data_IF_152437115415
#
_entry.id   IF_152437115415
#
_cell.length_a   1.000
_cell.length_b   1.000
_cell.length_c   1.000
_cell.angle_alpha   90.00
_cell.angle_beta   90.00
_cell.angle_gamma   90.00
#
_symmetry.space_group_name_H-M   'P 1'
#
loop_
_entity.id
_entity.type
_entity.pdbx_description
1 polymer ?
#
# COMPACT_ATOMS: atom_id res chain seq x y z
N UNK A 1 11.90 0.39 13.35
CA UNK A 1 12.68 0.67 12.52
C UNK A 1 12.03 -0.25 11.48
N UNK A 2 11.80 -2.01 11.39
CA UNK A 2 11.57 -3.02 10.52
C UNK A 2 9.90 -2.99 10.44
N UNK A 3 9.58 -2.31 10.95
CA UNK A 3 7.94 -1.96 10.76
C UNK A 3 7.84 -0.39 9.95
N UNK A 4 8.08 0.18 10.14
CA UNK A 4 8.47 1.60 9.44
C UNK A 4 8.95 1.49 7.86
N UNK A 5 10.13 0.41 8.16
CA UNK A 5 10.66 -0.12 6.74
C UNK A 5 9.94 -1.26 5.75
N UNK A 6 8.40 -1.51 6.34
CA UNK A 6 7.79 -2.40 5.56
C UNK A 6 8.57 -3.90 5.63
N UNK A 7 9.34 -4.17 6.55
CA UNK A 7 10.19 -5.41 6.76
C UNK A 7 9.64 -6.40 7.62
N UNK A 8 9.57 -7.23 7.87
CA UNK A 8 9.12 -8.58 8.42
C UNK A 8 9.59 -8.52 10.12
N UNK A 9 8.69 -8.43 11.44
CA UNK A 9 9.24 -7.78 12.50
C UNK A 9 9.67 -9.09 13.35
N UNK A 10 11.05 -9.33 13.45
CA UNK A 10 11.96 -10.04 14.21
C UNK A 10 12.23 -9.90 15.29
N UNK A 11 12.86 -8.47 14.97
CA UNK A 11 13.47 -7.82 15.95
C UNK A 11 14.84 -8.05 15.79
N UNK A 12 15.39 -8.64 14.80
CA UNK A 12 16.84 -9.68 14.78
C UNK A 12 16.92 -8.62 13.90
N UNK A 13 18.99 -8.30 13.55
CA UNK A 13 19.25 -7.57 12.69
C UNK A 13 19.68 -8.77 11.31
N UNK A 14 19.07 -9.24 10.94
CA UNK A 14 19.30 -9.99 9.46
C UNK A 14 19.79 -9.11 8.69
N UNK A 15 20.38 -9.71 7.38
CA UNK A 15 20.71 -9.39 6.30
C UNK A 15 19.81 -8.16 5.69
N UNK A 16 18.82 -8.57 6.00
CA UNK A 16 17.18 -7.56 5.12
C UNK A 16 17.49 -5.61 5.74
N UNK A 17 17.90 -6.20 7.33
CA UNK A 17 17.39 -4.85 8.23
C UNK A 17 19.06 -3.88 8.13
N UNK A 18 20.31 -5.03 7.82
CA UNK A 18 21.52 -4.47 6.72
C UNK A 18 21.25 -3.29 6.24
N UNK A 19 20.99 -4.43 4.92
CA UNK A 19 20.20 -3.86 3.37
C UNK A 19 20.00 -2.55 3.87
N UNK A 20 18.34 -2.41 4.22
CA UNK A 20 18.18 -0.97 4.52
C UNK A 20 18.59 0.17 5.26
N UNK A 21 19.42 -0.22 6.26
CA UNK A 21 20.38 0.69 6.90
C UNK A 21 21.59 1.60 5.88
N UNK A 22 21.88 0.64 5.04
CA UNK A 22 22.74 0.87 4.46
C UNK A 22 22.28 1.61 3.54
N UNK A 23 20.99 2.17 2.69
CA UNK A 23 20.42 2.76 1.85
C UNK A 23 20.71 4.07 2.21
N UNK A 24 21.75 4.69 1.41
CA UNK A 24 22.04 6.33 1.03
C UNK A 24 20.74 7.13 1.06
N UNK A 25 21.23 8.33 1.96
CA UNK A 25 20.00 9.32 2.74
C UNK A 25 19.55 9.81 1.01
N UNK A 26 20.08 10.21 0.35
CA UNK A 26 19.96 10.68 -1.18
C UNK A 26 18.59 9.67 -1.69
N UNK A 27 18.84 8.40 -1.65
CA UNK A 27 18.01 7.73 -2.29
C UNK A 27 16.50 7.52 -1.72
N UNK A 28 16.43 7.57 -0.54
CA UNK A 28 15.26 7.70 0.60
C UNK A 28 14.72 8.96 0.21
N UNK A 29 15.67 10.22 -0.50
CA UNK A 29 14.82 11.74 -0.70
C UNK A 29 14.05 11.04 -2.21
N UNK A 30 14.73 10.68 -2.96
CA UNK A 30 14.24 10.53 -3.84
C UNK A 30 12.53 9.51 -3.97
N UNK A 31 12.68 8.73 -3.43
CA UNK A 31 11.63 7.79 -3.16
C UNK A 31 10.56 8.19 -2.53
N UNK A 32 10.76 9.27 -1.40
CA UNK A 32 9.76 10.21 -0.95
C UNK A 32 9.22 11.69 -2.10
N UNK A 33 10.10 11.76 -2.81
CA UNK A 33 9.71 13.07 -3.95
C UNK A 33 8.76 12.20 -5.01
N UNK A 34 9.05 10.64 -5.01
CA UNK A 34 8.57 10.00 -6.46
C UNK A 34 7.20 9.86 -5.56
N UNK A 35 6.99 9.28 -4.52
CA UNK A 35 5.67 9.22 -2.95
C UNK A 35 4.49 10.67 -3.07
N UNK A 36 4.87 11.42 -3.23
CA UNK A 36 4.53 12.95 -3.24
C UNK A 36 4.12 13.21 -4.19
N UNK A 37 4.36 12.71 -5.55
CA UNK A 37 4.28 12.87 -7.40
C UNK A 37 2.86 11.38 -6.92
N UNK A 38 3.33 10.70 -6.59
CA UNK A 38 2.08 9.68 -6.66
C UNK A 38 1.40 9.90 -5.79
N UNK A 39 0.98 10.33 -4.65
CA UNK A 39 -0.17 11.27 -3.90
C UNK A 39 -0.90 12.21 -4.89
N UNK A 40 -0.08 13.44 -5.66
CA UNK A 40 -0.37 14.33 -6.13
C UNK A 40 -1.35 14.17 -7.38
N UNK A 41 -1.09 13.12 -7.96
CA UNK A 41 -1.92 12.33 -9.28
C UNK A 41 -3.25 11.35 -8.08
N UNK A 42 -3.30 11.02 -7.10
CA UNK A 42 -4.37 10.41 -6.23
C UNK A 42 -5.69 11.13 -6.67
N UNK A 43 -6.96 10.57 -6.87
CA UNK A 43 -7.67 11.11 -7.06
C UNK A 43 -8.34 11.68 -5.88
N UNK A 44 -9.12 12.71 -5.75
CA UNK A 44 -9.37 13.67 -4.44
C UNK A 44 -11.04 12.65 -4.04
N UNK A 45 -10.57 12.40 -2.73
CA UNK A 45 -11.41 11.56 -2.04
C UNK A 45 -12.71 12.25 -1.76
N UNK A 46 -13.75 12.60 -2.65
CA UNK A 46 -15.22 13.06 -2.52
C UNK A 46 -15.95 12.55 -1.57
N UNK A 47 -15.42 10.93 -1.42
CA UNK A 47 -16.88 10.39 -0.96
C UNK A 47 -16.31 10.06 0.81
N UNK A 48 -17.35 9.86 1.35
CA UNK A 48 -17.25 9.19 2.84
C UNK A 48 -16.70 7.56 2.97
N UNK A 49 -17.30 7.21 2.13
CA UNK A 49 -16.98 5.56 2.38
C UNK A 49 -16.27 4.96 0.63
N UNK A 50 -14.74 4.90 1.33
CA UNK A 50 -14.31 3.95 -0.63
C UNK A 50 -13.73 2.52 0.32
N UNK A 51 -13.00 1.98 -0.82
CA UNK A 51 -12.72 0.92 -0.90
C UNK A 51 -11.02 1.40 -1.38
N UNK A 52 -9.99 1.33 -0.80
CA UNK A 52 -9.05 1.43 -1.34
C UNK A 52 -7.61 0.21 -1.44
N UNK A 53 -7.35 -0.07 -2.45
CA UNK A 53 -6.43 -0.98 -2.68
C UNK A 53 -4.76 -0.47 -2.63
N UNK A 54 -4.25 -0.99 -1.26
CA UNK A 54 -2.54 0.22 -1.49
C UNK A 54 -1.81 -1.31 -2.33
N UNK A 55 -1.00 -1.08 -3.31
CA UNK A 55 -0.49 -2.35 -3.91
C UNK A 55 0.64 -2.54 -3.74
N UNK A 56 1.30 -1.57 -3.10
CA UNK A 56 3.03 -1.77 -2.46
C UNK A 56 2.79 -2.29 -1.47
N UNK A 57 1.58 -1.79 -0.64
CA UNK A 57 1.44 -2.40 0.95
C UNK A 57 1.12 -3.81 1.24
N UNK A 58 0.51 -4.34 0.13
CA UNK A 58 -0.01 -5.70 -0.32
C UNK A 58 -1.98 -5.80 1.42
N UNK A 59 -2.25 -4.32 1.24
CA UNK A 59 -3.73 -4.44 2.00
C UNK A 59 -4.26 -3.26 0.99
N UNK A 60 -5.78 -3.98 1.90
CA UNK A 60 -7.08 -3.22 1.54
C UNK A 60 -8.08 -2.84 2.74
N UNK A 61 -8.00 -1.48 2.26
CA UNK A 61 -8.60 -0.80 3.47
C UNK A 61 -10.05 0.14 2.82
N UNK A 62 -11.20 -0.64 3.79
CA UNK A 62 -12.17 0.24 3.78
C UNK A 62 -12.93 1.44 4.70
N UNK A 63 -12.95 2.27 4.16
CA UNK A 63 -13.39 3.38 4.77
C UNK A 63 -14.90 3.43 4.88
N UNK A 64 -15.83 3.90 6.12
CA UNK A 64 -16.85 4.32 6.18
C UNK A 64 -17.04 5.31 7.26
N UNK A 65 -17.63 6.80 6.47
CA UNK A 65 -17.42 7.72 7.11
C UNK A 65 -16.53 8.59 7.62
N UNK A 66 -15.78 8.29 6.35
CA UNK A 66 -14.38 8.94 6.63
C UNK A 66 -13.31 8.30 8.14
N UNK A 67 -13.79 6.94 8.69
CA UNK A 67 -13.06 5.92 9.54
C UNK A 67 -12.61 4.98 8.67
N UNK A 68 -11.47 4.10 9.34
CA UNK A 68 -11.22 3.15 8.73
C UNK A 68 -12.10 1.99 9.52
N UNK A 69 -13.00 1.00 8.87
CA UNK A 69 -13.83 0.06 9.04
C UNK A 69 -13.14 -0.95 8.94
N UNK A 70 -12.35 -1.58 8.14
CA UNK A 70 -11.94 -2.88 7.96
C UNK A 70 -10.95 -2.63 7.15
N UNK A 71 -9.89 -3.16 7.70
CA UNK A 71 -7.91 -4.31 6.45
C UNK A 71 -8.22 -5.27 6.87
N UNK A 72 -7.76 -5.42 5.34
CA UNK A 72 -7.57 -7.10 5.50
C UNK A 72 -6.28 -7.06 4.22
N UNK A 73 -5.22 -8.08 4.07
CA UNK A 73 -3.94 -8.41 3.16
C UNK A 73 -4.71 -8.69 2.08
N UNK A 74 -4.02 -8.51 1.00
CA UNK A 74 -4.36 -8.63 -0.38
C UNK A 74 -2.85 -9.88 -1.44
N UNK A 75 -3.67 -10.37 -2.01
CA UNK A 75 -3.00 -10.54 -2.88
C UNK A 75 -2.68 -9.69 -3.84
N UNK A 76 -2.03 -9.79 -4.66
CA UNK A 76 -1.51 -8.67 -6.00
C UNK A 76 -1.03 -9.28 -7.02
N UNK A 77 -0.91 -9.12 -8.01
CA UNK A 77 -0.87 -9.56 -9.49
C UNK A 77 0.76 -9.63 -9.36
N UNK A 78 1.95 -10.77 -9.89
CA UNK A 78 2.82 -10.67 -10.16
C UNK A 78 3.93 -9.84 -10.96
N UNK A 79 5.04 -9.71 -11.28
CA UNK A 79 5.70 -8.79 -12.36
C UNK A 79 5.12 -8.69 -13.19
N UNK A 80 4.99 -9.89 -14.13
CA UNK A 80 4.70 -9.99 -15.25
C UNK A 80 2.85 -9.52 -16.01
N UNK A 81 2.01 -10.13 -14.31
CA UNK A 81 0.76 -9.99 -14.26
C UNK A 81 0.15 -8.91 -13.33
N UNK A 82 0.69 -7.57 -13.64
CA UNK A 82 0.47 -6.64 -12.42
C UNK A 82 -1.22 -6.24 -12.11
N UNK A 83 -0.98 -6.35 -11.20
CA UNK A 83 -2.80 -5.49 -11.02
C UNK A 83 -2.99 -4.08 -11.23
N UNK A 84 -3.83 -4.39 -12.54
CA UNK A 84 -4.13 -2.95 -13.08
C UNK A 84 -4.77 -1.48 -11.93
N UNK A 85 -4.00 -0.60 -12.14
CA UNK A 85 -4.15 0.36 -11.00
C UNK A 85 -5.56 1.22 -11.52
N UNK A 86 -7.03 1.48 -11.27
CA UNK A 86 -8.13 1.48 -12.02
C UNK A 86 -8.92 2.29 -10.72
N UNK A 87 -9.54 3.36 -10.94
CA UNK A 87 -11.01 3.53 -10.26
C UNK A 87 -11.87 3.58 -10.45
N UNK A 88 -12.99 2.44 -9.58
CA UNK A 88 -14.57 1.78 -10.34
C UNK A 88 -15.32 2.04 -8.82
N UNK A 89 -16.63 1.71 -9.35
CA UNK A 89 -17.60 1.91 -8.36
C UNK A 89 -18.08 0.21 -8.41
N UNK A 90 -17.88 -0.26 -7.28
CA UNK A 90 -18.50 -1.76 -6.45
C UNK A 90 -19.56 -2.34 -6.89
N UNK A 91 -19.78 -3.03 -7.96
CA UNK A 91 -21.11 -2.97 -8.72
C UNK A 91 -21.84 -4.11 -7.83
N UNK A 92 -21.24 -5.01 -7.38
CA UNK A 92 -22.16 -6.70 -6.64
C UNK A 92 -20.98 -7.60 -5.90
N UNK A 93 -20.98 -7.62 -4.52
CA UNK A 93 -20.78 -8.68 -3.88
C UNK A 93 -21.14 -10.07 -3.92
N UNK A 94 -20.38 -11.09 -4.52
CA UNK A 94 -20.94 -12.75 -4.38
C UNK A 94 -20.52 -13.18 -3.31
N UNK A 95 -21.08 -13.34 -2.25
CA UNK A 95 -20.88 -14.80 -1.32
C UNK A 95 -21.20 -16.18 -1.84
N UNK A 96 -19.75 -16.84 -1.83
CA UNK A 96 -19.77 -18.27 -2.40
C UNK A 96 -20.10 -18.73 -3.94
N UNK A 97 -18.90 -18.49 -4.74
CA UNK A 97 -18.92 -18.66 -6.19
C UNK A 97 -18.60 -19.93 -6.41
#
# INVERSE_FOLDING_TARGET
FQRAMGLYVDGAIGNKMIAELNVPLEKRIQQLLVNMERMRWMPPENDSNYIVVNIPEYKMHVYDSGRLAFDMNVIVGSAINSTVIFNGNLKYVVFSP
#
